data_IF_615276795495
#
_entry.id   IF_615276795495
#
_cell.length_a   1.000
_cell.length_b   1.000
_cell.length_c   1.000
_cell.angle_alpha   90.00
_cell.angle_beta   90.00
_cell.angle_gamma   90.00
#
_symmetry.space_group_name_H-M   'P 1'
#
loop_
_entity.id
_entity.type
_entity.pdbx_description
1 polymer ?
#
# COMPACT_ATOMS: atom_id res chain seq x y z
N UNK A 1 22.38 17.17 -12.72
CA UNK A 1 23.15 15.40 -13.50
C UNK A 1 22.59 15.34 -14.57
N UNK A 2 23.05 15.17 -15.68
CA UNK A 2 22.52 14.58 -16.97
C UNK A 2 22.16 13.00 -16.53
N UNK A 3 21.54 12.74 -17.80
CA UNK A 3 20.89 11.30 -17.32
C UNK A 3 21.91 10.45 -17.36
N UNK A 4 22.97 10.54 -18.41
CA UNK A 4 24.21 9.27 -18.91
C UNK A 4 24.86 9.56 -17.43
N UNK A 5 25.41 10.28 -16.27
CA UNK A 5 25.87 10.46 -15.51
C UNK A 5 24.99 9.79 -14.13
N UNK A 6 23.63 9.92 -14.49
CA UNK A 6 22.11 9.29 -13.70
C UNK A 6 22.61 7.27 -13.84
N UNK A 7 22.76 7.02 -15.26
CA UNK A 7 22.92 5.53 -15.37
C UNK A 7 23.81 5.08 -15.30
N UNK A 8 25.17 5.69 -14.85
CA UNK A 8 26.20 5.10 -14.55
C UNK A 8 26.28 5.28 -13.16
N UNK A 9 25.39 6.21 -12.40
CA UNK A 9 25.43 5.81 -10.59
C UNK A 9 24.54 4.80 -10.29
N UNK A 10 23.22 4.46 -11.55
CA UNK A 10 22.40 3.46 -11.09
C UNK A 10 23.07 1.92 -11.15
N UNK A 11 23.93 2.05 -12.55
CA UNK A 11 24.45 0.82 -12.67
C UNK A 11 25.76 0.35 -11.66
N UNK A 12 26.19 1.21 -11.28
CA UNK A 12 27.30 0.78 -9.88
C UNK A 12 26.62 0.09 -8.51
N UNK A 13 25.12 1.52 -8.87
CA UNK A 13 24.42 0.81 -7.06
C UNK A 13 24.09 -0.49 -7.26
N UNK A 14 23.38 -1.13 -8.42
CA UNK A 14 23.29 -2.25 -8.49
C UNK A 14 24.36 -3.04 -8.11
N UNK A 15 25.99 -3.46 -8.17
CA UNK A 15 26.54 -4.34 -7.89
C UNK A 15 27.08 -3.83 -6.24
N UNK A 16 26.13 -3.33 -5.94
CA UNK A 16 26.43 -2.85 -4.05
C UNK A 16 26.42 -3.91 -3.43
N UNK A 17 27.31 -4.35 -2.69
CA UNK A 17 27.63 -5.67 -1.70
C UNK A 17 26.77 -5.32 -0.09
N UNK A 18 26.51 -3.53 -0.02
CA UNK A 18 26.06 -3.46 1.30
C UNK A 18 25.43 -2.38 0.80
N UNK A 19 24.13 -2.20 2.14
CA UNK A 19 23.72 -0.99 2.24
C UNK A 19 24.47 0.64 2.28
N UNK A 20 25.51 0.44 2.56
CA UNK A 20 26.27 1.89 2.93
C UNK A 20 26.82 2.31 1.57
N UNK A 21 27.31 1.18 0.92
CA UNK A 21 28.33 1.39 -0.90
C UNK A 21 27.06 1.41 -1.40
N UNK A 22 25.65 0.84 -0.98
CA UNK A 22 24.38 1.37 -2.32
C UNK A 22 24.11 2.80 -2.32
N UNK A 23 23.89 2.97 -1.02
CA UNK A 23 23.59 5.03 -0.73
C UNK A 23 24.49 5.47 -1.13
N UNK A 24 26.03 5.19 -1.65
CA UNK A 24 27.00 6.26 -1.45
C UNK A 24 26.76 6.36 -3.15
N UNK A 25 26.28 5.15 -3.84
CA UNK A 25 26.12 5.33 -5.29
C UNK A 25 24.72 6.42 -5.86
N UNK A 26 23.75 5.95 -4.97
CA UNK A 26 22.62 6.93 -5.15
C UNK A 26 22.46 8.44 -4.23
N UNK A 27 23.37 8.57 -3.82
CA UNK A 27 23.21 9.94 -2.76
C UNK A 27 22.67 11.00 -3.84
N UNK A 28 24.07 11.73 -4.45
CA UNK A 28 23.41 12.64 -5.11
C UNK A 28 21.94 12.21 -5.92
N UNK A 29 21.41 11.61 -6.29
CA UNK A 29 19.76 11.18 -6.98
C UNK A 29 18.79 11.34 -5.68
N UNK A 30 19.39 11.00 -4.64
CA UNK A 30 18.34 11.25 -3.57
C UNK A 30 18.31 12.77 -3.23
N UNK A 31 19.46 13.50 -3.56
CA UNK A 31 19.76 14.88 -3.04
C UNK A 31 18.40 15.56 -4.20
N UNK A 32 18.50 15.18 -5.66
CA UNK A 32 17.72 15.80 -6.72
C UNK A 32 16.45 15.41 -6.32
N UNK A 33 15.81 14.57 -5.90
CA UNK A 33 14.81 13.62 -5.47
C UNK A 33 13.36 14.25 -4.87
N UNK A 34 12.54 15.02 -5.05
CA UNK A 34 11.54 15.00 -3.86
C UNK A 34 10.75 14.50 -4.04
N UNK A 35 10.85 13.54 -2.76
CA UNK A 35 9.83 12.03 -1.93
C UNK A 35 8.36 12.99 -2.39
N UNK A 36 7.91 12.60 -3.34
CA UNK A 36 6.26 13.02 -3.01
C UNK A 36 5.62 12.36 -1.85
N UNK A 37 4.98 13.23 -0.61
CA UNK A 37 4.11 12.70 0.11
C UNK A 37 2.75 13.66 -0.39
N UNK A 38 2.08 12.49 0.16
CA UNK A 38 0.44 12.51 0.57
C UNK A 38 -0.14 12.62 1.97
N UNK A 39 -1.11 13.67 2.34
CA UNK A 39 -1.38 13.30 3.54
C UNK A 39 -2.82 12.61 3.68
N UNK A 40 -3.03 11.37 4.17
CA UNK A 40 -4.63 10.51 3.88
C UNK A 40 -5.22 10.63 5.28
N UNK A 41 -6.36 11.17 5.23
CA UNK A 41 -7.42 11.09 6.35
C UNK A 41 -8.40 10.27 6.12
N UNK A 42 -9.25 9.76 7.11
CA UNK A 42 -10.27 9.03 7.00
C UNK A 42 -11.06 8.70 5.77
N UNK A 43 -11.22 7.59 5.14
CA UNK A 43 -12.13 7.62 3.39
C UNK A 43 -11.46 6.50 3.14
N UNK A 44 -10.71 6.19 2.12
CA UNK A 44 -10.12 4.98 1.68
C UNK A 44 -9.76 4.44 2.64
N UNK A 45 -9.79 2.69 1.83
CA UNK A 45 -10.29 1.23 2.31
C UNK A 45 -9.16 0.61 2.30
N UNK A 46 -7.81 0.21 3.04
CA UNK A 46 -6.40 -0.32 2.70
C UNK A 46 -7.06 -2.13 3.34
N UNK A 47 -6.24 -2.51 2.48
CA UNK A 47 -6.54 -4.34 2.84
C UNK A 47 -5.31 -5.43 3.16
N UNK A 48 -5.67 -5.81 3.78
CA UNK A 48 -5.06 -7.15 3.98
C UNK A 48 -5.75 -8.35 3.91
N UNK A 49 -5.04 -9.11 3.25
CA UNK A 49 -5.58 -10.86 2.96
C UNK A 49 -4.21 -11.61 4.08
N UNK A 50 -4.82 -12.87 4.30
CA UNK A 50 -4.09 -14.02 5.16
C UNK A 50 -4.75 -15.04 4.29
N UNK A 51 -4.05 -16.40 4.07
CA UNK A 51 -4.41 -17.97 3.49
C UNK A 51 -5.22 -18.03 5.18
N UNK A 52 -6.06 -19.19 5.41
CA UNK A 52 -5.95 -19.73 6.41
C UNK A 52 -5.86 -21.04 6.31
N UNK A 53 -5.05 -21.65 7.30
CA UNK A 53 -4.44 -22.89 7.20
C UNK A 53 -5.28 -23.63 7.53
N UNK A 54 -6.09 -23.53 8.87
CA UNK A 54 -6.31 -24.37 9.53
C UNK A 54 -8.16 -24.15 10.19
N UNK A 55 -8.19 -22.82 11.16
CA UNK A 55 -8.86 -21.96 11.68
C UNK A 55 -9.18 -21.05 11.11
N UNK A 56 -10.64 -19.97 10.73
CA UNK A 56 -10.33 -18.55 11.30
C UNK A 56 -9.27 -18.05 12.24
N UNK A 57 -9.02 -16.74 11.32
CA UNK A 57 -8.53 -15.79 12.22
C UNK A 57 -9.66 -15.24 13.84
N UNK A 58 -9.10 -15.50 14.63
CA UNK A 58 -10.09 -14.73 16.12
C UNK A 58 -10.01 -13.48 15.88
N UNK A 59 -8.44 -13.34 16.09
CA UNK A 59 -7.96 -11.70 16.89
C UNK A 59 -7.54 -10.85 15.54
N UNK A 60 -7.76 -9.85 15.78
CA UNK A 60 -7.24 -8.22 14.88
C UNK A 60 -5.94 -8.81 14.62
N UNK A 61 -4.96 -9.05 16.17
CA UNK A 61 -3.49 -8.91 15.86
C UNK A 61 -3.07 -10.13 14.87
N UNK A 62 -3.65 -10.98 14.84
CA UNK A 62 -3.60 -12.13 13.60
C UNK A 62 -3.72 -11.90 12.28
N UNK A 63 -4.58 -10.51 11.88
CA UNK A 63 -4.55 -9.75 10.74
C UNK A 63 -3.53 -8.81 10.34
N UNK A 64 -3.08 -8.19 11.37
CA UNK A 64 -2.00 -7.10 11.84
C UNK A 64 -0.63 -7.71 11.69
N UNK A 65 0.46 -6.61 11.74
CA UNK A 65 2.17 -7.02 11.94
C UNK A 65 2.75 -8.02 12.48
N UNK A 66 3.19 -9.04 12.19
CA UNK A 66 3.90 -10.11 13.17
C UNK A 66 4.48 -9.15 14.25
N UNK A 67 4.48 -9.55 15.71
CA UNK A 67 5.16 -9.48 16.57
C UNK A 67 6.83 -9.18 16.20
N UNK A 68 7.66 -8.23 16.64
CA UNK A 68 9.08 -7.94 16.73
C UNK A 68 9.93 -9.03 16.50
N UNK A 69 9.88 -10.24 17.05
CA UNK A 69 10.89 -11.22 17.48
C UNK A 69 10.44 -12.53 16.07
N UNK A 70 9.21 -12.16 15.23
CA UNK A 70 8.80 -13.02 14.11
C UNK A 70 9.10 -12.50 12.70
N UNK A 71 9.14 -11.17 13.14
CA UNK A 71 9.92 -10.28 11.74
C UNK A 71 11.27 -10.50 11.17
N UNK A 72 10.86 -10.99 9.86
CA UNK A 72 12.16 -10.99 9.13
C UNK A 72 12.41 -9.94 8.30
N UNK A 73 13.71 -9.52 7.46
CA UNK A 73 14.37 -8.83 6.44
C UNK A 73 13.34 -8.90 5.40
N UNK A 74 12.08 -7.80 4.62
CA UNK A 74 10.81 -7.58 4.42
C UNK A 74 11.73 -6.57 2.96
N UNK A 75 10.69 -6.33 2.39
CA UNK A 75 10.72 -5.38 0.94
C UNK A 75 11.18 -3.98 1.68
N UNK A 76 10.66 -3.66 2.77
CA UNK A 76 10.83 -2.34 3.10
C UNK A 76 11.22 -2.07 4.59
N UNK A 77 10.95 -3.57 5.35
CA UNK A 77 11.95 -3.63 6.81
C UNK A 77 12.43 -4.35 6.86
N UNK A 78 13.37 -3.65 8.44
CA UNK A 78 14.69 -4.81 8.65
C UNK A 78 14.08 -6.01 9.76
N UNK A 79 14.68 -7.21 9.73
CA UNK A 79 14.80 -7.93 11.05
C UNK A 79 14.66 -7.12 12.17
N UNK A 80 13.45 -7.39 13.06
CA UNK A 80 12.68 -7.01 14.22
C UNK A 80 12.25 -5.78 14.57
N UNK A 81 12.21 -5.14 13.10
CA UNK A 81 11.30 -3.86 12.46
C UNK A 81 10.03 -4.20 11.67
N UNK A 82 8.61 -4.52 12.75
CA UNK A 82 7.90 -4.74 12.57
C UNK A 82 6.69 -3.54 11.72
N UNK A 83 6.28 -3.89 10.24
CA UNK A 83 5.43 -2.92 9.45
C UNK A 83 4.45 -3.27 9.02
N UNK A 84 3.04 -2.71 9.17
CA UNK A 84 1.89 -2.71 8.41
C UNK A 84 1.71 -2.99 6.97
N UNK A 85 1.75 -4.19 6.62
CA UNK A 85 1.84 -4.14 5.01
C UNK A 85 0.51 -4.35 4.47
N UNK A 86 -0.33 -3.83 3.88
CA UNK A 86 -1.27 -3.15 2.94
C UNK A 86 -1.20 -3.22 1.86
N UNK A 87 -2.46 -3.03 1.30
CA UNK A 87 -2.70 -3.12 -0.43
C UNK A 87 -3.71 -1.67 -0.61
N UNK A 88 -3.85 -1.08 -1.42
CA UNK A 88 -4.85 -0.07 -1.90
C UNK A 88 -6.04 -0.48 -2.40
N UNK A 89 -5.75 -2.06 -2.97
CA UNK A 89 -7.16 -2.37 -3.24
C UNK A 89 -7.18 -4.19 -2.69
N UNK A 90 -8.59 -4.84 -2.97
CA UNK A 90 -8.77 -6.21 -2.37
C UNK A 90 -8.00 -7.17 -3.26
N UNK A 91 -8.19 -6.96 -4.63
CA UNK A 91 -7.72 -7.70 -5.76
C UNK A 91 -5.72 -7.78 -5.63
N UNK A 92 -5.57 -6.55 -5.28
CA UNK A 92 -3.23 -6.26 -4.99
C UNK A 92 -3.48 -7.07 -3.88
N UNK A 93 -4.59 -7.33 -2.68
CA UNK A 93 -4.27 -7.79 -1.45
C UNK A 93 -4.34 -9.40 -1.60
N UNK A 94 -5.31 -10.09 -2.27
CA UNK A 94 -5.27 -11.43 -3.24
C UNK A 94 -4.17 -11.73 -3.40
N UNK A 95 -3.94 -10.91 -4.73
CA UNK A 95 -2.45 -11.17 -5.42
C UNK A 95 -0.92 -11.75 -4.85
N UNK A 96 -0.75 -10.57 -3.79
CA UNK A 96 0.35 -10.12 -3.07
C UNK A 96 0.50 -11.50 -1.96
N UNK A 97 -0.42 -12.30 -1.43
CA UNK A 97 -0.62 -13.14 -0.74
C UNK A 97 -0.32 -14.53 -1.88
N UNK A 98 -0.35 -14.37 -3.15
CA UNK A 98 -0.54 -15.83 -4.22
C UNK A 98 -1.52 -16.50 -3.97
N UNK A 99 -2.74 -15.78 -3.71
CA UNK A 99 -3.64 -17.08 -3.57
C UNK A 99 -4.30 -17.45 -4.66
N UNK A 100 -4.81 -18.56 -4.62
CA UNK A 100 -5.08 -19.83 -5.41
C UNK A 100 -6.57 -19.97 -5.47
N UNK A 101 -6.90 -20.81 -6.64
CA UNK A 101 -8.39 -21.60 -6.46
C UNK A 101 -8.53 -22.84 -5.34
N UNK A 102 -9.94 -22.74 -4.68
CA UNK A 102 -9.72 -23.21 -3.59
C UNK A 102 -8.94 -22.47 -2.71
N UNK A 103 -8.60 -21.78 -2.48
CA UNK A 103 -7.95 -21.26 -0.99
C UNK A 103 -9.31 -20.74 -0.43
N UNK A 104 -8.74 -20.85 1.08
CA UNK A 104 -10.36 -19.99 1.73
C UNK A 104 -8.79 -18.87 1.94
N UNK A 105 -9.73 -17.81 2.18
CA UNK A 105 -8.57 -16.62 2.40
C UNK A 105 -9.63 -15.43 4.02
N UNK A 106 -8.22 -15.08 4.87
CA UNK A 106 -9.48 -13.97 5.56
C UNK A 106 -8.57 -12.92 4.87
N UNK A 107 -10.04 -12.06 4.55
CA UNK A 107 -9.59 -10.29 4.11
C UNK A 107 -10.07 -9.39 4.79
N UNK A 108 -9.21 -8.50 5.60
CA UNK A 108 -9.45 -7.43 6.55
C UNK A 108 -9.16 -6.41 5.52
N UNK A 109 -10.41 -4.97 5.78
CA UNK A 109 -10.23 -3.91 5.27
C UNK A 109 -10.34 -2.92 6.63
N UNK A 110 -9.09 -1.76 6.35
CA UNK A 110 -8.49 -0.50 7.41
C UNK A 110 -8.90 0.35 7.16
N UNK A 111 -9.75 1.21 7.71
CA UNK A 111 -9.28 2.98 7.79
C UNK A 111 -8.94 3.53 8.61
N UNK A 112 -8.05 4.98 8.15
CA UNK A 112 -7.58 5.77 9.30
C UNK A 112 -8.77 6.28 10.09
N UNK A 113 -8.23 6.11 11.40
CA UNK A 113 -10.10 6.66 12.30
C UNK A 113 -10.60 7.45 12.31
N UNK A 114 -11.28 8.75 12.79
CA UNK A 114 -11.41 9.69 12.27
C UNK A 114 -10.64 10.90 13.36
N UNK A 115 -9.85 12.08 13.14
CA UNK A 115 -9.25 12.67 13.29
C UNK A 115 -7.72 12.36 13.55
N UNK A 116 -7.25 11.32 13.38
CA UNK A 116 -6.27 11.10 12.64
C UNK A 116 -5.67 11.23 10.90
N UNK A 117 -4.19 11.53 11.00
CA UNK A 117 -3.84 11.50 9.47
C UNK A 117 -2.37 10.45 9.28
N UNK A 118 -2.32 10.37 8.30
CA UNK A 118 -1.42 9.15 7.67
C UNK A 118 -0.86 10.38 6.57
N UNK A 119 0.45 10.59 6.55
CA UNK A 119 1.45 11.19 5.58
C UNK A 119 2.13 9.65 4.68
N UNK A 120 2.07 9.36 3.70
CA UNK A 120 2.74 8.49 2.84
C UNK A 120 3.85 8.80 1.65
N UNK A 121 4.72 8.82 1.97
CA UNK A 121 5.74 8.70 1.02
C UNK A 121 5.23 7.67 -0.40
N UNK A 122 5.18 8.50 -1.58
CA UNK A 122 4.79 7.80 -2.42
C UNK A 122 5.74 7.22 -3.64
N UNK A 123 6.10 6.76 -4.46
CA UNK A 123 7.46 6.30 -5.23
C UNK A 123 6.38 5.86 -6.30
N UNK A 124 6.99 6.15 -7.54
CA UNK A 124 6.82 5.92 -9.24
C UNK A 124 5.95 7.09 -9.74
N UNK A 125 4.97 8.34 -9.29
CA UNK A 125 4.16 8.89 -9.46
C UNK A 125 4.65 9.84 -10.18
N UNK A 126 5.90 10.60 -10.25
CA UNK A 126 6.26 10.97 -11.29
C UNK A 126 6.38 10.84 -12.92
N UNK A 127 7.01 9.61 -13.06
CA UNK A 127 6.97 8.89 -13.90
C UNK A 127 5.32 8.50 -14.44
N UNK A 128 4.53 7.68 -13.38
CA UNK A 128 3.23 7.47 -13.56
C UNK A 128 2.66 8.69 -14.45
N UNK A 129 2.49 9.91 -13.32
CA UNK A 129 1.94 11.11 -14.21
C UNK A 129 2.38 11.69 -15.22
N UNK A 130 3.42 11.90 -15.87
CA UNK A 130 4.52 11.83 -16.98
C UNK A 130 3.99 11.27 -17.80
N UNK A 131 3.96 9.75 -17.76
CA UNK A 131 3.29 8.76 -19.13
C UNK A 131 1.42 8.76 -19.09
N UNK A 132 0.85 9.14 -18.14
CA UNK A 132 -0.54 8.79 -18.73
C UNK A 132 -0.79 9.94 -17.61
N UNK A 133 -0.80 11.06 -16.94
CA UNK A 133 -1.62 12.37 -17.22
C UNK A 133 -2.58 11.97 -15.12
N UNK A 134 -2.28 11.38 -14.83
CA UNK A 134 -3.06 11.11 -13.71
C UNK A 134 -2.15 10.65 -12.53
N UNK A 135 -2.26 10.63 -11.40
CA UNK A 135 -1.80 9.48 -10.14
C UNK A 135 -2.09 8.55 -10.06
N UNK A 136 -1.60 7.13 -10.13
CA UNK A 136 -2.26 6.10 -10.42
C UNK A 136 -2.72 5.48 -8.46
N UNK A 137 -2.00 6.03 -7.59
CA UNK A 137 -2.32 5.72 -5.89
C UNK A 137 -3.35 6.01 -5.86
N UNK A 138 -3.96 7.43 -6.32
CA UNK A 138 -4.90 8.48 -5.41
C UNK A 138 -6.49 8.27 -6.46
N UNK A 139 -5.84 7.81 -8.09
CA UNK A 139 -6.68 7.96 -8.91
C UNK A 139 -6.91 8.86 -9.55
N UNK A 140 -6.63 10.16 -9.27
CA UNK A 140 -6.52 11.30 -9.81
C UNK A 140 -5.53 12.20 -9.49
N UNK A 141 -4.52 12.88 -10.13
CA UNK A 141 -3.83 14.14 -9.79
C UNK A 141 -4.81 15.51 -9.21
N UNK A 142 -4.75 15.46 -7.83
CA UNK A 142 -5.18 16.52 -7.09
C UNK A 142 -5.22 17.96 -7.70
N UNK A 143 -6.21 18.61 -8.36
CA UNK A 143 -5.77 20.07 -9.33
C UNK A 143 -4.48 19.85 -10.41
N UNK A 144 -4.29 18.34 -10.74
CA UNK A 144 -3.05 18.54 -11.78
C UNK A 144 -1.51 18.90 -11.05
N UNK A 145 -1.20 18.77 -9.73
CA UNK A 145 -0.26 19.84 -8.99
C UNK A 145 1.11 18.75 -9.39
N UNK A 146 0.76 17.33 -9.56
CA UNK A 146 1.99 16.99 -9.53
C UNK A 146 2.43 17.20 -11.09
N UNK A 147 1.21 16.73 -12.23
CA UNK A 147 1.32 17.15 -13.42
C UNK A 147 2.17 19.02 -13.64
N UNK A 148 1.73 19.74 -12.98
CA UNK A 148 1.91 20.88 -13.28
C UNK A 148 3.38 21.54 -12.26
N UNK A 149 4.02 21.02 -11.61
CA UNK A 149 5.40 20.68 -10.74
C UNK A 149 6.22 19.96 -11.92
N UNK A 150 5.81 19.37 -12.94
CA UNK A 150 6.74 18.56 -13.52
C UNK A 150 6.81 19.71 -14.92
N UNK A 151 5.07 20.08 -15.14
CA UNK A 151 5.67 21.44 -16.39
C UNK A 151 6.14 22.51 -15.92
N UNK A 152 6.31 23.35 -14.95
CA UNK A 152 7.12 24.12 -14.50
C UNK A 152 8.20 24.58 -13.98
N UNK A 153 8.89 23.24 -13.90
CA UNK A 153 10.28 22.82 -13.51
C UNK A 153 11.22 23.17 -14.79
N UNK A 154 12.40 23.30 -14.18
CA UNK A 154 13.27 23.00 -15.56
C UNK A 154 13.11 21.82 -16.22
N UNK A 155 13.37 21.55 -18.02
CA UNK A 155 13.95 20.94 -18.22
C UNK A 155 14.33 19.88 -17.77
N UNK A 156 15.86 19.83 -17.01
CA UNK A 156 17.04 19.29 -16.53
C UNK A 156 16.14 18.68 -15.04
N UNK A 157 15.63 19.64 -14.20
CA UNK A 157 15.14 19.36 -13.22
C UNK A 157 13.86 18.32 -13.34
N UNK A 158 12.63 18.40 -14.19
CA UNK A 158 11.60 17.41 -14.40
C UNK A 158 12.22 15.89 -14.53
N UNK A 159 13.23 16.22 -16.15
CA UNK A 159 13.83 14.77 -16.23
C UNK A 159 14.49 14.17 -15.52
N UNK A 160 15.29 14.60 -14.64
CA UNK A 160 15.91 14.10 -13.62
C UNK A 160 14.95 13.47 -12.47
N UNK A 161 13.69 14.49 -11.55
CA UNK A 161 12.82 13.86 -11.01
C UNK A 161 11.71 12.42 -11.56
N UNK A 162 11.51 12.73 -12.76
CA UNK A 162 10.65 11.61 -13.75
C UNK A 162 11.74 10.39 -13.69
N UNK A 163 13.06 10.54 -13.85
CA UNK A 163 14.26 9.40 -14.44
C UNK A 163 14.37 8.85 -12.75
N UNK A 164 14.61 9.71 -11.82
CA UNK A 164 15.46 8.83 -10.68
C UNK A 164 13.90 8.37 -9.46
N UNK A 165 13.06 8.75 -10.27
CA UNK A 165 11.43 8.16 -9.82
C UNK A 165 10.91 6.79 -10.57
N UNK A 166 11.93 6.95 -11.57
CA UNK A 166 11.43 5.40 -12.42
C UNK A 166 12.36 4.66 -12.06
N UNK A 167 13.97 4.46 -11.77
CA UNK A 167 14.83 3.78 -11.07
C UNK A 167 14.24 3.22 -9.64
N UNK A 168 13.65 4.39 -8.50
CA UNK A 168 13.33 4.05 -7.45
C UNK A 168 12.59 3.03 -7.35
N UNK A 169 11.72 3.38 -8.37
CA UNK A 169 10.12 2.36 -8.26
C UNK A 169 10.51 1.40 -8.89
N UNK A 170 11.55 0.97 -9.24
CA UNK A 170 11.89 -0.23 -10.21
C UNK A 170 13.11 -1.16 -9.36
N UNK A 171 13.56 -0.42 -8.01
CA UNK A 171 14.12 -0.78 -7.50
C UNK A 171 12.94 -1.86 -6.65
N UNK A 172 12.12 -0.91 -5.70
CA UNK A 172 11.35 -1.85 -4.86
C UNK A 172 10.61 -2.50 -5.76
N UNK A 173 10.05 -2.52 -6.93
CA UNK A 173 9.01 -3.39 -7.54
C UNK A 173 10.61 -4.51 -7.94
N UNK A 174 11.02 -5.13 -7.61
CA UNK A 174 12.60 -6.07 -8.15
C UNK A 174 11.76 -7.45 -7.32
N UNK A 175 10.95 -8.19 -8.22
CA UNK A 175 10.81 -9.99 -8.14
C UNK A 175 12.21 -10.39 -7.30
N UNK A 176 12.98 -10.33 -7.28
CA UNK A 176 14.39 -11.13 -7.25
C UNK A 176 15.14 -10.26 -6.13
N UNK A 177 14.44 -9.48 -5.33
CA UNK A 177 15.28 -8.63 -4.30
C UNK A 177 15.34 -9.48 -3.45
N UNK A 178 14.44 -10.97 -2.83
CA UNK A 178 14.84 -11.78 -2.33
C UNK A 178 15.87 -12.38 -1.98
N UNK A 179 16.59 -12.46 -2.98
CA UNK A 179 17.89 -13.29 -3.23
C UNK A 179 18.98 -12.58 -2.21
N UNK A 180 19.05 -11.16 -2.08
CA UNK A 180 19.97 -10.08 -1.75
C UNK A 180 19.10 -9.76 -0.17
N UNK A 181 17.99 -10.33 0.26
CA UNK A 181 17.56 -9.98 1.95
C UNK A 181 16.96 -9.03 1.49
N UNK A 182 16.90 -8.57 0.36
CA UNK A 182 16.17 -6.88 0.50
C UNK A 182 16.50 -6.27 0.40
N UNK A 183 18.36 -6.05 0.23
CA UNK A 183 19.28 -5.31 0.80
C UNK A 183 18.88 -3.95 0.18
N UNK A 184 18.45 -3.62 -1.19
CA UNK A 184 18.72 -2.39 -2.21
C UNK A 184 16.69 -1.69 -1.99
N UNK A 185 16.09 -2.80 -1.52
CA UNK A 185 14.35 -2.08 -1.59
C UNK A 185 14.48 -1.44 0.43
N UNK A 186 15.14 -2.39 1.13
CA UNK A 186 15.18 -1.66 2.68
C UNK A 186 15.66 -0.81 2.66
N UNK A 187 16.80 -0.63 2.31
CA UNK A 187 18.03 0.79 2.53
C UNK A 187 17.28 1.24 1.74
N UNK A 188 16.75 1.35 0.57
CA UNK A 188 16.15 2.85 -0.24
C UNK A 188 14.70 3.22 0.27
N UNK A 189 14.08 2.61 0.89
CA UNK A 189 12.98 2.74 1.74
C UNK A 189 13.11 3.57 2.90
N UNK A 190 13.87 2.97 3.78
CA UNK A 190 14.76 3.91 5.15
C UNK A 190 15.32 5.04 4.69
N UNK A 191 15.83 5.06 3.96
CA UNK A 191 16.08 6.93 3.09
C UNK A 191 15.26 7.71 3.35
N UNK A 192 13.84 6.81 1.99
CA UNK A 192 13.21 7.41 1.35
C UNK A 192 11.74 7.85 2.63
N UNK A 193 11.55 7.23 3.76
CA UNK A 193 10.95 7.56 5.12
C UNK A 193 11.49 8.57 5.50
N UNK A 194 12.41 8.10 5.89
CA UNK A 194 13.91 9.58 6.54
C UNK A 194 13.83 10.58 5.89
N UNK A 195 13.86 10.44 5.01
CA UNK A 195 13.52 12.55 3.64
C UNK A 195 12.37 13.15 3.76
N UNK A 196 11.33 12.49 3.53
CA UNK A 196 10.12 12.48 3.54
C UNK A 196 9.46 13.17 5.15
N UNK A 197 10.24 11.97 5.74
CA UNK A 197 9.56 12.84 7.28
C UNK A 197 8.29 11.63 8.02
N UNK A 198 8.21 10.64 7.11
CA UNK A 198 6.89 9.78 7.63
C UNK A 198 7.00 8.39 8.06
N UNK A 199 6.20 7.71 8.61
CA UNK A 199 6.51 6.25 8.87
C UNK A 199 5.71 5.42 7.68
N UNK A 200 5.31 5.91 7.19
CA UNK A 200 4.60 5.13 6.18
C UNK A 200 4.83 5.47 4.19
N UNK A 201 5.31 4.55 3.46
CA UNK A 201 5.54 4.39 2.47
C UNK A 201 4.94 3.49 0.97
N UNK A 202 3.94 4.08 0.36
CA UNK A 202 3.83 3.56 -0.74
C UNK A 202 3.98 3.33 -1.93
N UNK A 203 4.33 2.10 -2.18
CA UNK A 203 5.27 1.52 -3.54
C UNK A 203 4.46 0.84 -4.44
N UNK A 204 4.90 0.49 -5.94
CA UNK A 204 4.10 -0.25 -7.00
C UNK A 204 4.09 -2.06 -6.68
N UNK A 205 2.51 -2.18 -6.78
CA UNK A 205 3.03 -3.97 -6.65
C UNK A 205 3.43 -4.55 -7.51
N UNK A 206 4.17 -5.47 -7.16
CA UNK A 206 4.89 -5.88 -8.15
C UNK A 206 3.95 -7.29 -8.89
N UNK A 207 2.64 -7.77 -8.32
CA UNK A 207 1.91 -8.97 -8.63
C UNK A 207 0.44 -8.44 -8.91
N UNK A 208 0.18 -7.03 -9.17
CA UNK A 208 -0.85 -6.32 -9.86
C UNK A 208 -0.25 -5.34 -10.25
N UNK A 209 -0.06 -5.26 -11.90
CA UNK A 209 0.13 -4.20 -12.92
C UNK A 209 -0.72 -2.84 -12.28
N UNK A 210 -0.30 -2.25 -12.11
CA UNK A 210 -0.27 -0.72 -11.81
C UNK A 210 -1.15 -0.38 -10.28
N UNK A 211 -1.22 -1.83 -9.74
CA UNK A 211 -1.37 -1.40 -8.38
C UNK A 211 -0.50 -1.03 -6.94
N UNK A 212 -0.92 -0.77 -6.04
CA UNK A 212 0.21 -0.41 -4.72
C UNK A 212 -0.19 -0.92 -3.58
N UNK A 213 0.84 -1.28 -3.07
CA UNK A 213 1.44 -1.47 -1.89
C UNK A 213 1.22 -0.68 -0.71
N UNK A 214 1.15 -0.75 0.18
CA UNK A 214 1.52 0.28 1.53
C UNK A 214 1.98 -0.52 2.52
N UNK A 215 3.05 -0.01 3.09
CA UNK A 215 3.73 -0.11 4.45
C UNK A 215 3.98 0.90 5.43
N UNK A 216 3.26 0.55 6.63
CA UNK A 216 3.63 1.34 7.84
C UNK A 216 4.48 0.75 8.45
N UNK A 217 4.90 1.78 9.31
CA UNK A 217 5.57 1.37 11.02
C UNK A 217 4.59 1.14 11.90
N UNK A 218 4.82 -0.39 12.64
CA UNK A 218 4.09 -0.72 13.67
C UNK A 218 3.11 0.21 14.10
N UNK A 219 3.64 0.89 15.30
CA UNK A 219 3.59 2.03 16.51
C UNK A 219 2.80 3.27 15.59
N UNK A 220 2.70 3.69 14.20
CA UNK A 220 2.40 4.69 13.61
C UNK A 220 0.60 3.83 13.39
N UNK A 221 0.77 2.24 12.72
CA UNK A 221 -0.32 1.69 12.27
C UNK A 221 -1.49 1.49 13.48
N UNK A 222 -0.90 1.19 14.70
CA UNK A 222 -1.86 0.59 15.86
C UNK A 222 -2.70 2.88 16.08
N UNK A 223 -2.37 3.63 15.54
CA UNK A 223 -2.54 4.52 16.22
C UNK A 223 -3.48 5.30 15.01
N UNK A 224 -3.16 5.01 13.88
CA UNK A 224 -4.05 5.36 12.82
C UNK A 224 -5.26 4.92 12.48
N UNK A 225 -4.66 3.51 12.31
CA UNK A 225 -5.55 2.50 12.10
C UNK A 225 -7.01 1.84 12.44
N UNK A 226 -8.06 1.75 12.25
CA UNK A 226 -9.12 1.07 12.57
C UNK A 226 -9.55 0.07 11.85
N UNK A 227 -10.42 -1.40 11.95
CA UNK A 227 -10.43 -2.01 11.37
C UNK A 227 -11.85 -2.36 10.98
N UNK A 228 -12.32 -1.89 9.47
CA UNK A 228 -13.71 -1.60 9.78
C UNK A 228 -14.49 -2.88 8.67
N UNK A 229 -13.64 -4.05 8.10
CA UNK A 229 -14.01 -5.19 7.61
C UNK A 229 -13.51 -6.28 7.69
N UNK A 230 -14.13 -7.55 8.05
CA UNK A 230 -13.31 -8.73 8.09
C UNK A 230 -14.16 -9.05 7.36
N UNK A 231 -13.85 -10.27 6.50
CA UNK A 231 -14.32 -11.52 5.27
C UNK A 231 -13.94 -12.89 5.41
N UNK A 232 -14.16 -13.45 5.60
CA UNK A 232 -14.06 -15.23 5.13
C UNK A 232 -14.07 -15.33 3.63
N UNK A 233 -12.74 -15.81 2.66
CA UNK A 233 -13.54 -15.51 1.06
C UNK A 233 -13.25 -17.53 0.91
N UNK A 234 -13.61 -17.91 -0.23
CA UNK A 234 -13.38 -19.05 -1.01
C UNK A 234 -13.32 -18.75 -2.20
N UNK A 235 -12.01 -19.05 -2.76
CA UNK A 235 -11.52 -18.53 -3.99
C UNK A 235 -12.24 -19.50 -4.91
N UNK A 236 -12.71 -19.35 -6.00
CA UNK A 236 -13.79 -20.05 -7.14
C UNK A 236 -13.13 -19.99 -8.49
N UNK A 237 -12.52 -18.96 -8.90
CA UNK A 237 -11.48 -18.97 -9.75
C UNK A 237 -10.63 -17.92 -9.40
N UNK A 238 -9.85 -17.91 -10.77
CA UNK A 238 -8.86 -16.53 -10.94
C UNK A 238 -8.84 -16.77 -12.43
N UNK A 239 -9.49 -15.42 -13.09
CA UNK A 239 -9.47 -15.06 -14.51
C UNK A 239 -8.20 -14.66 -14.82
N UNK A 240 -8.20 -15.48 -16.35
CA UNK A 240 -6.75 -15.30 -16.77
C UNK A 240 -5.74 -13.55 -16.68
N UNK A 241 -6.89 -12.81 -16.37
CA UNK A 241 -6.60 -11.01 -15.95
C UNK A 241 -6.04 -10.61 -14.97
N UNK A 242 -6.12 -11.49 -13.82
CA UNK A 242 -6.06 -11.72 -12.24
C UNK A 242 -7.19 -11.23 -11.94
N UNK A 243 -8.71 -11.39 -12.09
CA UNK A 243 -10.00 -10.83 -11.60
C UNK A 243 -10.51 -12.49 -10.91
N UNK A 244 -10.56 -12.03 -9.42
CA UNK A 244 -10.90 -13.18 -8.81
C UNK A 244 -12.67 -13.56 -8.47
N UNK A 245 -12.52 -14.45 -8.80
CA UNK A 245 -14.00 -14.83 -8.13
C UNK A 245 -14.77 -15.72 -7.18
N UNK A 246 -14.84 -15.03 -6.13
CA UNK A 246 -14.83 -15.79 -4.98
C UNK A 246 -16.23 -15.84 -4.22
N UNK A 247 -16.63 -16.77 -3.14
CA UNK A 247 -17.75 -16.76 -2.69
C UNK A 247 -17.23 -16.38 -0.81
N UNK A 248 -18.52 -15.19 -0.47
CA UNK A 248 -18.07 -14.49 1.13
C UNK A 248 -18.87 -16.00 1.68
N UNK A 249 -17.86 -16.84 2.93
CA UNK A 249 -18.39 -18.29 4.26
C UNK A 249 -18.75 -17.10 5.21
N UNK A 250 -18.05 -16.45 5.31
CA UNK A 250 -18.16 -15.87 7.23
C UNK A 250 -17.95 -13.81 6.75
N UNK A 251 -18.66 -13.11 7.60
CA UNK A 251 -18.34 -12.14 7.67
C UNK A 251 -18.27 -11.45 9.42
N UNK A 252 -17.61 -10.61 9.65
CA UNK A 252 -17.44 -10.20 11.27
C UNK A 252 -18.72 -9.30 11.18
N UNK A 253 -19.34 -9.02 12.14
CA UNK A 253 -19.89 -7.69 12.40
C UNK A 253 -19.61 -6.66 13.07
N UNK A 254 -18.28 -6.90 13.69
CA UNK A 254 -17.64 -5.53 14.94
C UNK A 254 -16.75 -6.51 15.43
N UNK A 255 -15.65 -6.02 16.11
CA UNK A 255 -14.36 -6.65 17.16
C UNK A 255 -14.92 -6.38 18.13
N UNK A 256 -15.06 -6.99 19.77
CA UNK A 256 -14.85 -6.62 20.86
C UNK A 256 -14.02 -6.01 21.67
N UNK A 257 -14.21 -5.64 22.87
CA UNK A 257 -13.19 -4.84 23.61
C UNK A 257 -12.32 -5.70 23.94
N UNK A 258 -11.65 -7.09 23.38
CA UNK A 258 -10.18 -7.83 23.66
C UNK A 258 -9.83 -7.72 22.00
N UNK A 259 -10.96 -7.40 21.25
CA UNK A 259 -10.05 -7.40 19.97
C UNK A 259 -10.34 -8.58 18.88
N UNK A 260 -11.24 -9.39 19.26
CA UNK A 260 -12.03 -10.58 18.82
C UNK A 260 -13.19 -10.50 17.99
N UNK A 261 -13.11 -11.05 16.66
CA UNK A 261 -14.01 -10.82 15.81
C UNK A 261 -15.10 -11.64 16.24
N UNK A 262 -16.27 -10.81 16.29
CA UNK A 262 -18.09 -10.91 16.59
C UNK A 262 -18.54 -11.32 14.94
N UNK A 263 -18.20 -12.42 14.70
CA UNK A 263 -18.98 -13.37 13.60
C UNK A 263 -20.57 -12.92 13.41
N UNK A 264 -21.21 -12.77 12.15
CA UNK A 264 -22.54 -12.53 11.73
C UNK A 264 -22.81 -14.38 11.63
N UNK A 265 -24.11 -14.25 12.24
CA UNK A 265 -24.87 -15.86 12.16
C UNK A 265 -25.47 -15.84 11.03
N UNK A 266 -25.57 -15.18 10.39
CA UNK A 266 -25.93 -15.30 8.49
C UNK A 266 -25.03 -15.59 7.65
N UNK A 267 -25.21 -16.16 6.74
CA UNK A 267 -23.82 -17.28 5.82
C UNK A 267 -24.21 -16.51 4.33
N UNK A 268 -25.07 -16.10 3.87
CA UNK A 268 -25.83 -15.67 3.03
C UNK A 268 -25.03 -13.92 3.19
N UNK A 269 -24.55 -13.33 2.21
CA UNK A 269 -24.04 -12.16 2.03
C UNK A 269 -24.58 -11.65 0.73
N UNK A 270 -25.43 -10.37 0.55
CA UNK A 270 -25.43 -9.72 -0.69
C UNK A 270 -24.99 -8.39 -0.95
N UNK A 271 -24.46 -8.55 0.37
CA UNK A 271 -23.49 -6.86 0.61
C UNK A 271 -22.47 -7.33 1.44
N UNK A 272 -21.18 -6.31 1.09
CA UNK A 272 -20.34 -6.73 2.42
C UNK A 272 -20.43 -5.61 3.48
N UNK A 273 -20.48 -6.56 5.01
CA UNK A 273 -20.81 -5.52 5.98
C UNK A 273 -19.74 -4.97 5.99
N UNK A 274 -19.85 -4.01 6.74
CA UNK A 274 -19.20 -2.95 7.73
C UNK A 274 -19.66 -2.17 8.36
N UNK A 275 -18.50 -1.92 9.98
CA UNK A 275 -18.68 -1.72 10.88
C UNK A 275 -17.45 -0.30 11.06
N UNK A 276 -17.44 0.13 12.41
CA UNK A 276 -17.16 0.82 13.08
C UNK A 276 -16.94 1.90 12.07
N UNK A 277 -17.87 2.49 11.50
CA UNK A 277 -18.29 3.78 10.22
C UNK A 277 -18.81 4.42 10.98
N UNK A 278 -18.45 6.23 11.23
CA UNK A 278 -18.77 7.30 11.17
C UNK A 278 -20.59 7.52 10.97
N UNK A 279 -21.16 8.01 11.70
CA UNK A 279 -22.19 8.89 11.42
C UNK A 279 -22.91 9.31 9.62
N UNK A 280 -21.60 9.95 9.65
CA UNK A 280 -21.48 10.94 8.27
C UNK A 280 -21.64 9.22 7.25
N UNK A 281 -20.64 8.61 7.37
CA UNK A 281 -20.77 7.38 6.97
C UNK A 281 -22.12 6.44 6.46
N UNK A 282 -22.33 6.23 7.66
CA UNK A 282 -23.74 5.57 7.77
C UNK A 282 -24.73 6.14 6.96
N UNK A 283 -24.88 7.51 7.26
CA UNK A 283 -25.88 7.86 6.59
C UNK A 283 -25.94 7.90 4.98
N UNK A 284 -24.26 7.80 4.55
CA UNK A 284 -23.98 7.63 3.50
C UNK A 284 -24.65 6.33 2.12
N UNK A 285 -23.91 5.35 3.30
CA UNK A 285 -24.43 4.38 3.08
C UNK A 285 -25.89 3.95 2.79
N UNK A 286 -26.63 4.61 3.88
CA UNK A 286 -27.84 4.18 3.65
C UNK A 286 -28.89 4.89 2.34
N UNK A 287 -28.09 5.57 1.60
CA UNK A 287 -28.45 6.36 0.30
C UNK A 287 -28.24 5.87 -0.61
N UNK A 288 -26.96 5.16 -0.15
CA UNK A 288 -26.45 3.80 -1.64
C UNK A 288 -27.17 2.57 -1.85
N UNK A 289 -28.37 2.76 -2.23
CA UNK A 289 -29.03 1.23 -1.76
C UNK A 289 -28.63 0.07 -2.56
N UNK A 290 -27.39 0.07 -3.57
CA UNK A 290 -26.98 -0.91 -4.69
C UNK A 290 -25.41 -0.78 -4.91
N UNK A 291 -24.34 0.13 -4.35
CA UNK A 291 -23.19 -0.22 -4.66
C UNK A 291 -22.04 -1.27 -4.06
N UNK A 292 -21.59 -2.24 -5.14
CA UNK A 292 -20.78 -2.71 -4.54
C UNK A 292 -19.79 -1.78 -3.66
N UNK A 293 -19.40 -2.51 -2.35
CA UNK A 293 -18.08 -1.18 -2.00
C UNK A 293 -16.90 -1.65 -2.33
N UNK A 294 -16.46 -2.39 -3.10
CA UNK A 294 -15.51 -2.68 -4.04
C UNK A 294 -14.57 -1.59 -4.43
N UNK A 295 -15.52 -0.76 -4.98
CA UNK A 295 -15.19 0.75 -5.46
C UNK A 295 -15.15 2.01 -4.63
N UNK A 296 -15.75 1.39 -3.59
CA UNK A 296 -15.34 2.98 -2.21
C UNK A 296 -14.23 3.32 -1.61
N UNK A 297 -13.11 4.36 -3.38
CA UNK A 297 -12.05 4.58 -3.19
C UNK A 297 -13.16 5.92 -3.02
N UNK A 298 -14.06 6.75 -2.38
CA UNK A 298 -14.61 8.19 -2.21
C UNK A 298 -13.63 8.52 -1.65
N UNK A 299 -13.06 9.14 -2.21
CA UNK A 299 -12.48 10.43 -2.07
C UNK A 299 -12.67 11.57 -0.92
N UNK A 300 -11.28 11.34 0.30
CA UNK A 300 -10.92 12.43 1.02
C UNK A 300 -11.21 13.99 -0.35
N UNK A 301 -11.81 14.71 0.19
CA UNK A 301 -11.67 16.46 -0.21
C UNK A 301 -10.48 16.52 -0.52
N UNK A 302 -9.34 16.47 -1.62
CA UNK A 302 -8.38 17.13 -1.71
C UNK A 302 -8.99 18.78 -1.05
N UNK A 303 -9.70 19.53 -0.26
CA UNK A 303 -9.63 20.75 0.08
C UNK A 303 -8.89 21.00 1.25
N UNK A 304 -7.69 22.47 0.62
CA UNK A 304 -6.44 22.35 1.42
C UNK A 304 -5.18 22.06 0.98
N UNK A 305 -5.21 22.07 -0.08
CA UNK A 305 -3.60 22.35 -0.85
C UNK A 305 -3.32 22.88 -2.06
#
# INVERSE_FOLDING_TARGET
MNLDDLDLLFEDALKSLSPNDFINHIEKALDCYQVLSFNFERGSVFWRARKIQSNFYKHIDDLSYPPKDLVNCGRINDKESPFFYLASRRETALAEINSKENDIIQLAGFKIKENENLRIAVVGEFWNVFKTGYVKFLGQDPKGCINRLINSSSKDLARNLIYIDKYFSEILADTKAVENEYLFTRTLSNKLLKKAHTDAIAYPSVKDAGAYNLAVEANKSDIVFENVICLTLKIKSIKKWGIYDYRILSAAEGIDENGNFIWHKNTEFTKTPIYNLTKSEMDKLKKIDNVDLSHFNSISKADNY
#
